data_IF_260940849262
#
_entry.id   IF_260940849262
#
_cell.length_a   1.000
_cell.length_b   1.000
_cell.length_c   1.000
_cell.angle_alpha   90.00
_cell.angle_beta   90.00
_cell.angle_gamma   90.00
#
_symmetry.space_group_name_H-M   'P 1'
#
loop_
_entity.id
_entity.type
_entity.pdbx_description
1 polymer ?
#
# COMPACT_ATOMS: atom_id res chain seq x y z
N UNK A 1 2.52 -18.79 -9.67
CA UNK A 1 1.63 -19.10 -8.59
C UNK A 1 1.07 -17.57 -7.52
N UNK A 2 -0.29 -17.78 -7.46
CA UNK A 2 -0.92 -17.06 -6.76
C UNK A 2 -0.98 -17.11 -5.71
N UNK A 3 -0.72 -15.95 -4.50
CA UNK A 3 -0.67 -15.77 -3.29
C UNK A 3 -1.35 -14.71 -2.87
N UNK A 4 -2.65 -14.81 -2.09
CA UNK A 4 -2.65 -14.16 -0.69
C UNK A 4 -3.36 -14.73 0.36
N UNK A 5 -2.43 -13.72 1.75
CA UNK A 5 -1.92 -14.41 2.73
C UNK A 5 -2.47 -13.36 3.32
N UNK A 6 -3.08 -13.54 5.00
CA UNK A 6 -3.15 -13.20 5.98
C UNK A 6 -2.78 -13.54 7.18
N UNK A 7 -1.79 -12.72 7.89
CA UNK A 7 -1.40 -12.83 9.18
C UNK A 7 -2.46 -13.30 10.41
N UNK A 8 -2.27 -14.30 11.35
CA UNK A 8 -3.65 -14.99 11.96
C UNK A 8 -2.80 -14.76 13.88
N UNK A 9 -3.56 -14.22 14.25
CA UNK A 9 -2.84 -14.00 16.22
C UNK A 9 -2.97 -14.89 16.78
N UNK A 10 -2.08 -15.68 17.80
CA UNK A 10 -2.31 -16.79 18.33
C UNK A 10 -3.56 -17.01 19.10
N UNK A 11 -3.85 -18.31 19.26
CA UNK A 11 -5.43 -18.60 20.40
C UNK A 11 -4.75 -17.91 21.87
N UNK A 12 -4.06 -18.09 22.59
CA UNK A 12 -3.14 -17.77 23.32
C UNK A 12 -2.27 -16.72 23.69
N UNK A 13 -2.97 -15.35 23.75
CA UNK A 13 -1.44 -14.10 23.68
C UNK A 13 -1.79 -14.43 25.04
N UNK A 14 -0.34 -14.26 25.54
CA UNK A 14 -0.09 -13.09 26.92
C UNK A 14 -0.43 -11.88 27.07
N UNK A 15 0.15 -11.03 26.42
CA UNK A 15 0.15 -9.45 26.06
C UNK A 15 -1.39 -9.05 24.69
N UNK A 16 -2.64 -8.59 25.77
CA UNK A 16 -3.18 -7.93 25.18
C UNK A 16 -3.32 -6.35 25.17
N UNK A 17 -2.92 -6.18 25.65
CA UNK A 17 -2.59 -4.25 25.98
C UNK A 17 -0.98 -3.37 25.52
N UNK A 18 -1.49 -3.29 24.23
CA UNK A 18 0.04 -2.69 23.66
C UNK A 18 -0.85 -1.19 23.39
N UNK A 19 0.37 -0.62 23.04
CA UNK A 19 0.14 0.92 23.12
C UNK A 19 0.98 1.04 21.99
N UNK A 20 0.77 2.22 21.11
CA UNK A 20 1.24 2.56 20.33
C UNK A 20 1.90 4.31 19.88
N UNK A 21 3.02 4.49 20.55
CA UNK A 21 3.93 5.65 20.76
C UNK A 21 3.44 6.77 19.79
N UNK A 22 3.60 5.99 18.86
CA UNK A 22 3.39 7.76 17.37
C UNK A 22 2.17 7.77 17.51
N UNK A 23 0.92 7.22 17.96
CA UNK A 23 -0.32 8.05 18.02
C UNK A 23 -0.93 8.28 19.52
N UNK A 24 -0.28 7.50 20.37
CA UNK A 24 -0.54 7.49 22.03
C UNK A 24 -2.15 7.01 21.86
N UNK A 25 -2.34 6.11 21.39
CA UNK A 25 -3.12 5.28 21.38
C UNK A 25 -3.06 3.53 21.31
N UNK A 26 -4.37 2.86 22.36
CA UNK A 26 -4.24 1.53 22.47
C UNK A 26 -3.87 0.85 21.01
N UNK A 27 -3.62 -0.51 20.89
CA UNK A 27 -3.60 -1.39 19.45
C UNK A 27 -4.38 -1.83 19.68
N UNK A 28 -5.53 -2.25 18.64
CA UNK A 28 -6.49 -3.16 18.50
C UNK A 28 -5.80 -4.81 17.98
N UNK A 29 -5.32 -5.42 19.01
CA UNK A 29 -4.23 -6.92 18.49
C UNK A 29 -5.04 -7.92 17.03
N UNK A 30 -6.13 -7.90 17.72
CA UNK A 30 -6.88 -9.20 16.64
C UNK A 30 -6.75 -8.30 15.04
N UNK A 31 -7.37 -7.29 15.08
CA UNK A 31 -7.56 -6.31 13.67
C UNK A 31 -6.05 -6.32 13.53
N UNK A 32 -5.12 -5.63 14.13
CA UNK A 32 -3.85 -5.81 13.88
C UNK A 32 -2.96 -6.69 13.04
N UNK A 33 -3.01 -8.17 14.17
CA UNK A 33 -2.70 -9.45 13.41
C UNK A 33 -3.65 -10.00 12.41
N UNK A 34 -4.92 -9.49 11.99
CA UNK A 34 -5.37 -10.23 11.02
C UNK A 34 -5.07 -9.07 9.77
N UNK A 35 -4.61 -8.53 9.48
CA UNK A 35 -3.91 -7.78 8.14
C UNK A 35 -3.27 -8.46 7.38
N UNK A 36 -3.49 -8.44 6.49
CA UNK A 36 -2.34 -8.99 5.18
C UNK A 36 -1.27 -9.26 5.54
N UNK A 37 -0.45 -10.58 5.41
CA UNK A 37 0.63 -10.82 6.16
C UNK A 37 1.83 -9.88 5.62
N UNK A 38 1.94 -9.38 4.24
CA UNK A 38 3.07 -8.38 4.04
C UNK A 38 3.01 -7.42 4.97
N UNK A 39 2.05 -6.79 5.33
CA UNK A 39 2.02 -6.02 6.26
C UNK A 39 2.36 -5.91 7.40
N UNK A 40 2.01 -6.91 7.99
CA UNK A 40 2.14 -7.53 9.49
C UNK A 40 3.87 -8.07 9.73
N UNK A 41 4.47 -8.86 8.34
CA UNK A 41 5.91 -8.65 8.17
C UNK A 41 6.52 -7.56 8.08
N UNK A 42 5.83 -6.49 7.54
CA UNK A 42 6.74 -5.33 6.90
C UNK A 42 6.95 -4.28 8.53
N UNK A 43 5.53 -4.45 9.44
CA UNK A 43 5.88 -3.86 10.75
C UNK A 43 6.31 -4.70 11.74
N UNK A 44 6.70 -5.93 11.62
CA UNK A 44 7.53 -6.31 12.52
C UNK A 44 8.92 -6.06 12.28
N UNK A 45 9.30 -6.08 11.28
CA UNK A 45 10.76 -5.62 10.66
C UNK A 45 10.86 -3.80 11.30
N UNK A 46 9.98 -3.51 11.05
CA UNK A 46 10.26 -1.92 11.68
C UNK A 46 10.03 -1.78 13.09
N UNK A 47 9.36 -2.64 13.95
CA UNK A 47 9.05 -2.87 15.16
C UNK A 47 10.90 -3.28 15.61
N UNK A 48 11.60 -3.90 15.01
CA UNK A 48 13.06 -4.61 15.35
C UNK A 48 13.71 -3.13 14.67
N UNK A 49 13.78 -2.35 14.09
CA UNK A 49 14.81 -1.57 13.43
C UNK A 49 14.20 -0.20 14.34
N UNK A 50 13.37 0.72 14.59
CA UNK A 50 13.12 1.45 15.57
C UNK A 50 14.07 0.90 16.88
N UNK A 51 13.63 -0.04 17.49
CA UNK A 51 14.62 -0.74 18.32
C UNK A 51 15.58 -0.89 18.15
N UNK A 52 16.38 -1.29 17.15
CA UNK A 52 17.83 -1.23 16.61
C UNK A 52 18.42 -0.14 16.56
N UNK A 53 18.02 1.02 16.21
CA UNK A 53 18.37 2.37 16.20
C UNK A 53 18.27 3.26 17.20
N UNK A 54 17.61 3.20 17.76
CA UNK A 54 17.37 4.31 19.27
C UNK A 54 16.35 3.03 20.19
N UNK A 55 16.74 2.33 21.18
CA UNK A 55 15.88 1.94 22.41
C UNK A 55 15.04 2.28 23.14
N UNK A 56 15.15 3.88 22.85
CA UNK A 56 14.21 4.60 24.01
C UNK A 56 13.69 5.16 23.16
N UNK A 57 13.35 5.46 21.86
CA UNK A 57 12.03 5.26 20.86
C UNK A 57 11.03 4.31 20.35
N UNK A 58 11.05 2.93 20.91
CA UNK A 58 10.45 2.05 20.27
C UNK A 58 8.86 2.73 19.43
N UNK A 59 8.46 1.96 18.33
CA UNK A 59 7.41 1.89 18.11
C UNK A 59 6.14 1.45 19.15
N UNK A 60 6.06 0.19 19.66
CA UNK A 60 5.05 -0.55 20.38
C UNK A 60 5.49 -0.89 21.28
N UNK A 61 4.72 -0.37 22.74
CA UNK A 61 5.23 -1.02 24.42
C UNK A 61 4.03 -1.40 25.31
N UNK A 62 4.15 -2.22 25.82
CA UNK A 62 3.21 -2.97 26.74
C UNK A 62 2.33 -1.48 27.76
N UNK A 63 1.44 -1.68 27.58
CA UNK A 63 0.54 0.02 28.07
C UNK A 63 1.17 -0.03 29.62
N UNK A 64 1.33 -1.36 30.00
CA UNK A 64 1.43 -1.78 31.31
C UNK A 64 2.57 -1.31 32.36
N UNK A 65 3.26 -2.08 31.22
CA UNK A 65 5.16 -1.55 31.83
C UNK A 65 6.16 -0.36 30.78
N UNK A 66 5.72 0.18 30.12
CA UNK A 66 6.02 0.78 28.81
C UNK A 66 6.84 -0.05 28.34
N UNK A 67 7.80 -1.44 28.52
CA UNK A 67 8.37 -1.56 28.08
C UNK A 67 8.47 -1.85 26.66
N UNK A 68 9.39 -1.87 25.62
CA UNK A 68 9.41 -1.91 24.41
C UNK A 68 8.81 -3.44 23.59
N UNK A 69 8.02 -3.73 22.82
CA UNK A 69 7.70 -5.06 22.13
C UNK A 69 8.31 -5.77 20.97
N UNK A 70 8.72 -6.71 20.83
CA UNK A 70 8.84 -7.30 19.75
C UNK A 70 7.84 -7.96 19.06
N UNK A 71 7.28 -8.07 18.06
CA UNK A 71 6.38 -9.41 17.17
C UNK A 71 6.95 -10.67 17.05
N UNK A 72 6.24 -11.57 17.30
CA UNK A 72 7.20 -12.88 17.57
C UNK A 72 5.81 -13.80 16.64
N UNK A 73 6.51 -14.61 15.58
CA UNK A 73 5.62 -15.77 14.92
C UNK A 73 6.00 -16.86 15.32
N UNK A 74 4.91 -17.80 15.30
CA UNK A 74 5.43 -19.09 15.49
C UNK A 74 5.85 -20.23 14.77
N UNK A 75 6.34 -21.79 15.03
CA UNK A 75 6.39 -22.25 14.08
C UNK A 75 4.94 -22.64 13.08
N UNK A 76 3.86 -22.64 13.84
CA UNK A 76 2.47 -22.65 13.16
C UNK A 76 1.98 -21.79 11.90
N UNK A 77 2.97 -20.35 11.67
CA UNK A 77 2.96 -18.84 11.37
C UNK A 77 2.00 -18.14 11.96
N UNK A 78 1.48 -18.20 13.49
CA UNK A 78 0.60 -17.35 14.30
C UNK A 78 1.42 -16.25 15.00
N UNK A 79 1.32 -15.22 15.27
CA UNK A 79 1.35 -13.97 15.25
C UNK A 79 1.22 -13.77 16.59
N UNK A 80 2.05 -13.15 17.79
CA UNK A 80 1.78 -12.44 19.28
C UNK A 80 3.15 -11.47 19.42
N UNK A 81 2.50 -10.63 20.35
CA UNK A 81 3.70 -10.10 21.43
C UNK A 81 4.13 -10.25 22.20
N UNK A 82 5.63 -10.30 22.37
CA UNK A 82 6.64 -10.41 23.16
C UNK A 82 7.50 -8.65 24.54
N UNK A 83 7.73 -9.37 25.39
CA UNK A 83 8.81 -7.89 25.89
C UNK A 83 10.41 -8.21 24.97
N UNK A 84 10.46 -7.06 24.34
CA UNK A 84 11.99 -7.21 24.08
C UNK A 84 12.98 -7.66 25.03
N UNK A 85 13.54 -8.98 24.34
CA UNK A 85 14.26 -9.59 25.78
C UNK A 85 15.70 -9.04 26.30
N UNK A 86 16.02 -8.03 26.15
CA UNK A 86 17.22 -7.68 26.78
C UNK A 86 16.23 -6.26 27.29
N UNK A 87 15.12 -5.74 27.34
CA UNK A 87 14.41 -5.28 28.61
C UNK A 87 13.45 -6.14 29.31
N UNK A 88 13.12 -6.92 28.70
CA UNK A 88 12.43 -7.98 29.84
C UNK A 88 13.13 -8.60 31.15
N UNK A 89 12.58 -7.78 32.53
CA UNK A 89 12.92 -8.42 33.82
C UNK A 89 13.95 -6.97 34.03
N UNK A 90 14.32 -5.79 33.52
CA UNK A 90 14.59 -4.85 33.82
C UNK A 90 13.41 -3.49 33.88
N UNK A 91 12.63 -3.82 33.53
CA UNK A 91 11.00 -3.25 33.71
C UNK A 91 10.30 -4.68 34.67
N UNK A 92 9.72 -3.88 35.85
CA UNK A 92 8.33 -4.86 36.22
C UNK A 92 7.10 -5.02 35.81
N UNK A 93 6.76 -6.32 35.13
CA UNK A 93 5.50 -6.48 34.64
C UNK A 93 4.63 -7.62 34.67
N UNK A 94 3.70 -7.28 35.63
CA UNK A 94 2.60 -8.45 35.70
C UNK A 94 2.68 -9.52 34.83
N UNK A 95 2.87 -8.94 33.45
CA UNK A 95 2.75 -10.32 32.04
C UNK A 95 4.18 -10.46 31.96
N UNK A 96 4.72 -11.78 32.62
CA UNK A 96 6.18 -12.44 32.10
C UNK A 96 5.39 -13.15 30.59
N UNK A 97 6.62 -12.72 29.62
CA UNK A 97 6.91 -13.15 28.35
C UNK A 97 7.85 -13.84 28.15
N UNK A 98 8.46 -14.14 28.86
CA UNK A 98 10.06 -14.82 29.20
C UNK A 98 10.32 -16.45 28.74
N UNK A 99 10.98 -16.66 27.09
CA UNK A 99 10.70 -17.98 27.16
C UNK A 99 11.78 -18.83 28.48
N UNK A 100 11.48 -19.81 28.09
CA UNK A 100 12.44 -21.15 29.22
C UNK A 100 14.03 -20.71 28.63
N UNK A 101 14.95 -20.93 27.32
CA UNK A 101 16.01 -20.50 26.90
C UNK A 101 15.99 -18.95 26.65
N UNK A 102 17.30 -18.49 27.17
CA UNK A 102 17.76 -17.41 27.05
C UNK A 102 18.30 -17.26 25.44
N UNK A 103 18.60 -15.96 25.21
CA UNK A 103 19.30 -15.36 23.98
C UNK A 103 20.07 -16.38 23.52
N UNK A 104 21.28 -16.24 24.30
CA UNK A 104 22.32 -16.72 23.76
C UNK A 104 21.99 -18.24 23.86
N UNK A 105 21.38 -18.87 24.35
CA UNK A 105 21.34 -20.40 24.50
C UNK A 105 20.54 -20.62 22.95
N UNK A 106 19.56 -19.30 22.50
CA UNK A 106 18.89 -20.01 21.10
C UNK A 106 19.64 -19.44 20.32
N UNK A 107 20.41 -18.89 20.64
CA UNK A 107 21.73 -18.51 19.47
C UNK A 107 23.02 -20.23 19.26
N UNK A 108 22.90 -20.21 20.53
CA UNK A 108 24.20 -21.28 20.39
C UNK A 108 23.67 -22.02 19.64
N UNK A 109 22.13 -22.87 20.21
CA UNK A 109 21.53 -23.91 19.30
C UNK A 109 21.15 -24.19 18.04
N UNK A 110 21.04 -22.41 17.47
CA UNK A 110 20.87 -22.58 15.95
C UNK A 110 22.49 -22.21 15.26
N UNK A 111 23.73 -21.99 15.62
CA UNK A 111 24.70 -21.43 15.25
C UNK A 111 25.80 -22.89 15.91
N UNK A 112 26.05 -23.58 16.94
CA UNK A 112 26.65 -23.75 17.73
C UNK A 112 26.44 -25.22 16.63
N UNK A 113 25.90 -25.63 15.73
CA UNK A 113 26.13 -26.52 14.52
C UNK A 113 26.33 -26.43 13.03
N UNK A 114 26.27 -25.47 12.55
CA UNK A 114 26.23 -25.25 11.66
C UNK A 114 27.99 -24.63 11.22
N UNK A 115 28.83 -25.34 11.03
CA UNK A 115 29.77 -25.06 10.30
C UNK A 115 29.53 -24.29 9.32
N UNK A 116 30.03 -23.51 8.51
CA UNK A 116 30.07 -22.87 6.87
C UNK A 116 29.98 -24.51 6.08
N UNK A 117 28.75 -24.34 5.37
CA UNK A 117 28.40 -25.95 4.42
C UNK A 117 29.76 -25.40 2.98
N UNK A 118 29.50 -26.47 2.47
CA UNK A 118 30.16 -26.53 1.02
C UNK A 118 29.55 -25.52 0.00
N UNK A 119 27.65 -25.77 0.32
CA UNK A 119 26.81 -24.68 -0.21
C UNK A 119 27.49 -23.21 -0.41
N UNK A 120 27.50 -22.74 1.16
CA UNK A 120 27.96 -21.60 0.91
C UNK A 120 29.30 -20.74 0.66
N UNK A 121 29.98 -22.10 0.98
CA UNK A 121 31.31 -20.93 0.10
C UNK A 121 31.20 -21.63 -1.66
N UNK A 122 30.38 -22.20 -2.00
CA UNK A 122 29.94 -22.56 -3.19
C UNK A 122 29.22 -21.00 -4.42
N UNK A 123 28.42 -20.93 -2.89
CA UNK A 123 27.53 -19.07 -3.39
C UNK A 123 28.51 -17.84 -3.56
N UNK A 124 29.21 -18.19 -2.78
CA UNK A 124 30.42 -16.70 -2.73
C UNK A 124 31.39 -16.88 -3.89
N UNK A 125 31.61 -18.14 -4.33
CA UNK A 125 32.41 -18.34 -4.77
C UNK A 125 31.46 -18.10 -6.63
N UNK A 126 30.54 -18.64 -7.02
CA UNK A 126 29.82 -17.93 -7.63
C UNK A 126 29.10 -16.36 -7.98
N UNK A 127 29.39 -15.88 -6.74
CA UNK A 127 28.91 -14.55 -6.40
C UNK A 127 30.35 -13.67 -7.09
N UNK A 128 31.55 -13.93 -6.06
CA UNK A 128 32.49 -13.66 -6.35
C UNK A 128 33.29 -13.59 -8.43
N UNK A 129 32.87 -14.72 -8.90
CA UNK A 129 33.35 -14.89 -10.26
C UNK A 129 32.22 -14.19 -10.78
N UNK A 130 31.14 -14.09 -11.00
CA UNK A 130 30.07 -13.60 -11.50
C UNK A 130 30.02 -12.02 -11.95
N UNK A 131 30.61 -11.21 -10.46
CA UNK A 131 31.37 -10.07 -9.99
C UNK A 131 32.58 -9.71 -11.01
N UNK A 132 32.94 -10.56 -10.93
CA UNK A 132 34.61 -10.92 -11.91
C UNK A 132 34.07 -10.21 -13.95
N UNK A 133 33.30 -11.30 -14.04
CA UNK A 133 32.52 -10.58 -15.26
C UNK A 133 32.22 -9.92 -15.43
N UNK A 134 31.67 -9.60 -14.45
CA UNK A 134 30.95 -7.81 -14.86
C UNK A 134 31.80 -6.81 -14.96
N UNK A 135 31.86 -5.95 -16.19
CA UNK A 135 32.88 -4.74 -16.17
C UNK A 135 32.65 -4.05 -15.65
N UNK A 136 31.61 -3.86 -15.05
CA UNK A 136 30.72 -2.49 -14.47
C UNK A 136 31.28 -2.74 -12.88
N UNK A 137 32.01 -3.87 -12.72
CA UNK A 137 32.36 -3.80 -11.10
C UNK A 137 33.75 -3.98 -10.77
N UNK A 138 34.25 -2.74 -10.01
CA UNK A 138 35.76 -3.62 -9.48
C UNK A 138 36.37 -4.57 -8.79
N UNK A 139 37.00 -5.03 -8.13
CA UNK A 139 37.76 -6.08 -7.91
C UNK A 139 36.74 -6.63 -6.24
N UNK A 140 36.15 -7.57 -6.93
CA UNK A 140 35.42 -7.98 -5.52
C UNK A 140 35.96 -8.26 -4.19
N UNK A 141 35.95 -8.20 -3.28
CA UNK A 141 36.34 -8.46 -2.18
C UNK A 141 35.74 -9.69 -1.26
N UNK A 142 36.04 -11.06 -1.02
CA UNK A 142 35.25 -11.81 -0.05
C UNK A 142 35.50 -11.68 1.34
N UNK A 143 35.05 -11.84 2.05
CA UNK A 143 34.83 -12.12 3.52
C UNK A 143 35.55 -11.06 3.82
N UNK A 144 35.95 -9.50 3.30
CA UNK A 144 36.47 -8.31 3.61
C UNK A 144 35.73 -7.59 4.50
N UNK A 145 36.49 -7.44 5.80
CA UNK A 145 35.63 -6.37 6.93
C UNK A 145 34.94 -5.46 6.58
N UNK A 146 33.81 -4.84 6.21
CA UNK A 146 33.43 -3.25 6.48
C UNK A 146 33.31 -2.35 7.52
N UNK A 147 33.88 -1.49 8.05
CA UNK A 147 35.00 -0.63 9.00
C UNK A 147 33.20 0.30 8.74
N UNK A 148 32.42 0.66 9.45
CA UNK A 148 32.05 1.82 9.46
C UNK A 148 31.14 2.03 11.16
N UNK A 149 30.37 3.48 11.02
CA UNK A 149 29.83 4.05 12.19
C UNK A 149 29.35 3.15 12.95
N UNK A 150 29.18 2.66 13.88
CA UNK A 150 28.10 2.46 14.56
C UNK A 150 26.67 2.86 14.99
N UNK A 151 25.64 1.39 14.13
CA UNK A 151 24.15 2.23 14.48
C UNK A 151 23.95 1.53 15.54
N UNK A 152 23.62 2.39 16.69
CA UNK A 152 23.44 2.48 18.00
C UNK A 152 24.58 1.91 18.81
N UNK A 153 24.35 1.71 19.81
CA UNK A 153 25.25 0.71 20.58
C UNK A 153 25.91 -0.82 20.11
N UNK A 154 25.59 -1.32 18.78
CA UNK A 154 25.74 -2.11 18.23
C UNK A 154 26.64 -1.85 17.23
N UNK A 155 27.41 -3.39 16.68
CA UNK A 155 28.98 -3.51 15.63
C UNK A 155 29.22 -2.36 14.72
N UNK A 156 30.48 -1.73 15.19
CA UNK A 156 30.97 -0.55 14.26
C UNK A 156 31.61 -1.09 13.01
N UNK A 157 31.25 -2.80 12.67
CA UNK A 157 31.95 -3.34 11.21
C UNK A 157 30.47 -4.64 11.20
N UNK A 158 30.85 -4.86 9.83
CA UNK A 158 30.25 -5.92 9.45
C UNK A 158 31.30 -6.83 8.21
N UNK A 159 30.83 -8.27 7.78
CA UNK A 159 31.36 -8.99 7.27
C UNK A 159 30.79 -9.17 6.29
N UNK A 160 30.68 -8.94 5.01
CA UNK A 160 29.44 -9.57 4.23
C UNK A 160 29.99 -10.39 3.57
N UNK A 161 29.62 -11.26 2.83
CA UNK A 161 29.81 -12.77 1.97
C UNK A 161 30.84 -12.51 1.29
N UNK A 162 30.57 -11.22 0.21
CA UNK A 162 31.01 -10.84 -0.82
C UNK A 162 30.43 -9.31 -1.21
N UNK A 163 31.83 -8.27 -1.43
CA UNK A 163 31.41 -6.74 -1.35
C UNK A 163 32.02 -6.86 -2.94
N UNK A 164 31.24 -5.81 -3.62
CA UNK A 164 31.93 -4.95 -4.73
C UNK A 164 32.15 -3.26 -4.57
N UNK A 165 32.58 -2.88 -5.54
CA UNK A 165 32.51 -1.42 -6.08
C UNK A 165 32.09 -1.34 -7.11
N UNK A 166 31.21 -0.78 -7.60
CA UNK A 166 30.25 -0.42 -8.97
C UNK A 166 29.98 1.16 -8.68
N UNK A 167 30.96 1.86 -9.98
CA UNK A 167 30.93 2.91 -10.07
C UNK A 167 31.52 3.81 -8.52
N UNK A 168 30.09 4.40 -8.12
CA UNK A 168 30.06 5.21 -6.37
C UNK A 168 29.88 4.44 -5.84
N UNK A 169 29.10 3.26 -6.09
CA UNK A 169 28.17 2.68 -5.45
C UNK A 169 29.09 1.26 -4.74
N UNK A 170 28.96 1.08 -3.39
CA UNK A 170 29.55 -0.41 -2.56
C UNK A 170 28.44 -0.79 -2.05
N UNK A 171 28.64 -2.57 -2.44
CA UNK A 171 27.16 -3.22 -2.30
C UNK A 171 27.77 -4.57 -1.37
N UNK A 172 27.09 -4.61 -0.95
CA UNK A 172 27.54 -6.23 -0.37
C UNK A 172 26.38 -6.80 -0.27
N UNK A 173 27.10 -8.28 -0.47
CA UNK A 173 26.09 -9.78 -0.94
C UNK A 173 26.59 -10.50 0.27
N UNK A 174 25.00 -10.71 0.90
CA UNK A 174 24.91 -11.79 1.91
C UNK A 174 23.73 -13.10 1.11
N UNK A 175 24.34 -14.18 1.68
CA UNK A 175 23.86 -15.35 1.18
C UNK A 175 23.27 -15.87 2.28
N UNK A 176 21.66 -15.90 2.24
CA UNK A 176 21.37 -16.90 2.59
C UNK A 176 20.66 -18.20 2.64
N UNK A 177 21.25 -19.18 3.37
CA UNK A 177 20.82 -21.03 3.02
C UNK A 177 20.21 -21.17 4.16
N UNK A 178 20.61 -20.83 5.41
CA UNK A 178 19.72 -21.24 6.76
C UNK A 178 18.86 -20.72 7.16
N UNK A 179 18.24 -20.90 8.09
CA UNK A 179 17.39 -19.72 9.00
C UNK A 179 18.37 -18.78 9.78
N UNK A 180 17.77 -17.84 9.49
CA UNK A 180 18.37 -16.58 10.53
C UNK A 180 17.52 -15.78 11.45
N UNK A 181 17.99 -14.48 12.27
CA UNK A 181 17.02 -14.18 13.38
C UNK A 181 16.82 -12.64 12.41
N UNK A 182 15.25 -12.02 12.64
CA UNK A 182 14.99 -10.99 12.19
C UNK A 182 15.88 -10.43 12.70
N UNK A 183 16.37 -10.33 14.29
CA UNK A 183 17.43 -8.58 14.60
C UNK A 183 18.91 -8.69 13.62
N UNK A 184 19.14 -10.16 13.35
CA UNK A 184 19.79 -10.19 12.11
C UNK A 184 20.13 -9.61 10.82
N UNK A 185 18.86 -9.90 10.19
CA UNK A 185 18.08 -9.39 8.65
C UNK A 185 18.29 -7.51 9.16
N UNK A 186 17.63 -7.41 10.00
CA UNK A 186 17.36 -5.91 10.45
C UNK A 186 18.80 -5.08 10.45
N UNK A 187 19.72 -5.64 11.78
CA UNK A 187 20.74 -4.98 11.52
C UNK A 187 22.04 -5.08 10.68
N UNK A 188 21.89 -6.30 9.39
CA UNK A 188 22.48 -5.65 8.54
C UNK A 188 22.38 -4.87 7.93
N UNK A 189 20.71 -4.51 7.40
CA UNK A 189 20.23 -3.82 6.45
C UNK A 189 20.08 -2.18 7.14
N UNK A 190 20.48 -2.37 8.12
CA UNK A 190 20.71 -0.85 9.01
C UNK A 190 21.56 -0.31 8.99
N UNK A 191 23.34 -1.21 9.47
CA UNK A 191 24.38 -0.95 8.77
C UNK A 191 24.63 -0.73 7.94
N UNK A 192 24.39 -1.02 6.88
CA UNK A 192 24.90 -1.03 5.11
C UNK A 192 24.09 0.55 4.95
N UNK A 193 22.54 0.67 5.29
CA UNK A 193 22.22 2.30 5.37
C UNK A 193 22.68 3.38 5.70
N UNK A 194 23.37 2.52 7.12
CA UNK A 194 23.72 4.30 7.65
C UNK A 194 25.27 4.26 7.09
N UNK A 195 25.89 3.37 6.35
CA UNK A 195 27.41 3.53 6.01
C UNK A 195 27.33 3.65 4.66
N UNK A 196 26.17 4.37 4.18
CA UNK A 196 25.89 4.65 2.63
C UNK A 196 26.28 3.44 1.21
N UNK A 197 25.65 2.44 1.90
CA UNK A 197 26.28 0.50 1.40
C UNK A 197 25.08 0.41 0.77
N UNK A 198 24.66 -0.53 -0.39
CA UNK A 198 23.77 -1.30 -0.77
C UNK A 198 23.60 -2.47 -0.37
N UNK A 199 22.76 -3.61 0.07
CA UNK A 199 23.19 -4.84 0.19
C UNK A 199 21.94 -5.40 -0.32
N UNK A 200 22.21 -6.42 -0.82
CA UNK A 200 21.62 -7.87 -1.75
C UNK A 200 22.04 -8.91 -1.58
N UNK A 201 20.10 -9.84 -0.92
CA UNK A 201 19.95 -10.85 -0.27
C UNK A 201 20.25 -11.96 -1.39
N UNK A 202 20.91 -12.76 -1.16
CA UNK A 202 21.22 -14.07 -2.32
C UNK A 202 21.02 -15.38 -1.84
N UNK A 203 19.89 -15.97 -2.43
CA UNK A 203 19.45 -17.37 -2.18
C UNK A 203 20.28 -18.17 -3.23
N UNK A 204 20.01 -19.80 -2.46
CA UNK A 204 20.43 -20.62 -3.19
C UNK A 204 18.98 -21.41 -4.22
N UNK A 205 18.08 -21.24 -3.52
CA UNK A 205 16.89 -21.54 -4.14
C UNK A 205 15.57 -20.69 -3.55
N UNK A 206 14.45 -20.50 -4.82
CA UNK A 206 13.21 -20.35 -4.16
C UNK A 206 12.03 -21.31 -4.11
N UNK A 207 10.65 -21.34 -3.40
CA UNK A 207 9.67 -21.85 -3.90
C UNK A 207 8.75 -21.05 -3.31
N UNK A 208 7.80 -20.32 -4.04
CA UNK A 208 6.69 -19.45 -3.14
C UNK A 208 5.84 -20.09 -2.84
N UNK A 209 5.74 -21.20 -3.11
CA UNK A 209 4.73 -22.03 -2.47
C UNK A 209 5.24 -23.13 -0.79
N UNK A 210 6.79 -22.44 -0.73
CA UNK A 210 6.98 -23.59 0.82
C UNK A 210 8.31 -22.59 1.23
N UNK A 211 7.99 -21.44 1.62
CA UNK A 211 8.62 -20.29 2.06
C UNK A 211 8.86 -20.28 4.05
N UNK A 212 10.18 -20.67 3.95
CA UNK A 212 10.80 -20.27 5.29
C UNK A 212 10.53 -19.03 6.17
N UNK A 213 10.27 -18.49 7.16
CA UNK A 213 10.27 -17.77 8.26
C UNK A 213 11.33 -16.78 7.80
N UNK A 214 12.33 -16.98 7.72
CA UNK A 214 13.42 -15.88 7.10
C UNK A 214 13.64 -15.70 5.93
N UNK A 215 12.89 -16.58 4.78
CA UNK A 215 12.88 -15.80 3.42
C UNK A 215 11.44 -15.12 3.27
N UNK A 216 10.82 -14.74 3.96
CA UNK A 216 10.02 -13.50 3.81
C UNK A 216 10.16 -12.31 4.78
N UNK A 217 10.89 -12.98 5.75
CA UNK A 217 11.44 -11.51 6.72
C UNK A 217 12.18 -10.84 5.96
N UNK A 218 12.99 -11.43 4.45
CA UNK A 218 14.02 -10.71 3.72
C UNK A 218 13.05 -10.34 2.71
N UNK A 219 12.49 -10.86 2.15
CA UNK A 219 11.75 -10.89 0.83
C UNK A 219 10.44 -9.50 0.64
N UNK A 220 9.82 -9.40 2.01
CA UNK A 220 9.05 -8.82 2.35
C UNK A 220 9.25 -7.13 2.63
N UNK A 221 10.80 -7.19 2.75
CA UNK A 221 11.78 -5.88 3.06
C UNK A 221 12.01 -5.50 1.46
N UNK A 222 12.42 -6.72 0.98
CA UNK A 222 13.27 -6.08 -1.15
C UNK A 222 12.12 -5.85 -2.07
N UNK A 223 10.99 -5.72 -1.46
CA UNK A 223 9.96 -5.41 -2.67
C UNK A 223 9.51 -6.40 -2.93
N UNK A 224 9.24 -7.65 -2.62
CA UNK A 224 9.08 -9.01 -3.19
C UNK A 224 9.88 -9.51 -3.74
N UNK A 225 11.00 -9.36 -4.04
CA UNK A 225 11.58 -9.48 -4.49
C UNK A 225 12.79 -10.58 -4.14
N UNK A 226 13.19 -11.48 -4.98
CA UNK A 226 14.43 -13.02 -4.07
C UNK A 226 14.98 -12.95 -5.40
N UNK A 227 16.27 -12.73 -5.23
CA UNK A 227 17.52 -13.06 -6.30
C UNK A 227 18.05 -14.09 -5.92
N UNK A 228 18.32 -15.27 -6.95
CA UNK A 228 19.03 -16.25 -6.83
C UNK A 228 20.19 -16.48 -7.57
N UNK A 229 21.67 -17.30 -6.86
CA UNK A 229 22.73 -17.16 -7.87
C UNK A 229 22.94 -19.11 -7.63
N UNK A 230 23.37 -19.20 -8.85
CA UNK A 230 23.91 -20.70 -9.01
C UNK A 230 24.51 -21.04 -10.38
N UNK A 231 24.88 -21.78 -10.76
CA UNK A 231 25.78 -22.46 -11.95
C UNK A 231 25.83 -22.04 -12.80
N UNK A 232 24.23 -21.96 -13.05
CA UNK A 232 23.33 -21.40 -14.33
C UNK A 232 23.72 -20.08 -14.76
N UNK A 233 23.72 -19.14 -13.22
CA UNK A 233 23.57 -17.53 -13.51
C UNK A 233 24.99 -17.22 -13.56
N UNK A 234 25.71 -18.24 -13.08
CA UNK A 234 27.71 -17.96 -13.28
C UNK A 234 28.29 -18.04 -15.03
N UNK A 235 27.31 -19.04 -15.20
CA UNK A 235 27.75 -19.20 -16.73
C UNK A 235 26.67 -18.28 -17.63
N UNK A 236 25.72 -17.71 -17.34
CA UNK A 236 24.82 -16.45 -18.10
C UNK A 236 25.82 -15.28 -17.60
N UNK A 237 26.57 -15.47 -16.47
CA UNK A 237 27.40 -13.83 -16.07
C UNK A 237 28.59 -14.08 -17.13
N UNK A 238 29.09 -15.15 -17.20
CA UNK A 238 30.22 -14.85 -18.20
C UNK A 238 30.17 -14.86 -19.77
N UNK A 239 29.13 -15.44 -20.10
CA UNK A 239 29.10 -15.22 -21.48
C UNK A 239 28.08 -13.53 -21.81
N UNK A 240 27.48 -13.05 -20.72
CA UNK A 240 26.58 -12.19 -20.66
C UNK A 240 27.69 -10.77 -20.79
N UNK A 241 29.23 -11.16 -19.72
CA UNK A 241 29.63 -9.75 -18.91
C UNK A 241 29.29 -8.99 -18.23
N UNK A 242 28.38 -9.65 -18.03
CA UNK A 242 27.31 -8.68 -16.77
C UNK A 242 26.69 -9.76 -15.64
N UNK A 243 26.79 -9.10 -14.14
CA UNK A 243 25.96 -10.27 -13.30
C UNK A 243 24.80 -10.38 -13.18
N UNK A 244 24.97 -11.98 -13.64
CA UNK A 244 22.96 -12.31 -13.59
C UNK A 244 22.52 -13.29 -12.62
N UNK A 245 21.33 -12.72 -12.33
CA UNK A 245 20.71 -13.49 -11.17
C UNK A 245 19.57 -14.06 -11.81
N UNK A 246 19.04 -14.88 -11.02
CA UNK A 246 17.46 -15.66 -11.21
C UNK A 246 16.79 -14.98 -10.23
N UNK A 247 15.99 -13.94 -10.65
CA UNK A 247 15.10 -12.91 -10.02
C UNK A 247 13.59 -14.06 -10.23
N UNK A 248 13.08 -14.03 -8.83
CA UNK A 248 11.77 -14.17 -8.49
C UNK A 248 10.84 -12.95 -8.01
N UNK A 249 10.14 -12.33 -8.26
CA UNK A 249 9.32 -11.15 -8.58
C UNK A 249 7.72 -11.50 -8.29
N UNK A 250 6.96 -10.60 -7.48
CA UNK A 250 5.92 -11.03 -7.39
C UNK A 250 4.94 -9.66 -7.93
N UNK A 251 3.82 -9.88 -8.78
CA UNK A 251 3.37 -8.44 -9.52
C UNK A 251 1.70 -9.12 -9.10
N UNK A 252 1.43 -8.05 -8.71
CA UNK A 252 0.37 -7.48 -7.78
C UNK A 252 -1.38 -7.56 -8.70
N UNK A 253 -1.75 -8.21 -8.78
CA UNK A 253 -3.36 -8.42 -9.74
C UNK A 253 -4.43 -7.92 -8.60
N UNK A 254 -5.39 -7.04 -9.62
CA UNK A 254 -6.64 -7.13 -8.94
C UNK A 254 -7.89 -8.43 -9.35
N UNK A 255 -8.28 -8.94 -8.66
CA UNK A 255 -9.32 -9.80 -9.06
C UNK A 255 -10.58 -9.43 -7.84
N UNK A 256 -11.22 -8.73 -8.45
CA UNK A 256 -12.19 -8.55 -7.99
C UNK A 256 -12.25 -7.33 -7.65
N UNK A 257 -12.36 -7.39 -5.84
CA UNK A 257 -12.05 -5.90 -5.04
C UNK A 257 -10.50 -6.63 -4.66
N UNK A 258 -9.67 -7.43 -4.73
CA UNK A 258 -8.91 -7.61 -3.67
C UNK A 258 -7.68 -8.28 -4.64
N UNK A 259 -6.59 -7.20 -3.89
CA UNK A 259 -5.32 -7.56 -4.43
C UNK A 259 -4.51 -8.37 -4.28
N UNK A 260 -3.89 -9.80 -5.55
CA UNK A 260 -3.79 -11.04 -5.19
C UNK A 260 -2.41 -10.98 -6.07
N UNK A 261 -1.14 -11.24 -5.55
CA UNK A 261 0.10 -11.57 -5.98
C UNK A 261 0.42 -12.88 -6.93
N UNK A 262 1.14 -12.38 -8.26
CA UNK A 262 1.30 -13.47 -8.97
C UNK A 262 3.35 -13.80 -8.90
N UNK A 263 3.84 -14.42 -8.21
CA UNK A 263 4.70 -15.17 -8.78
C UNK A 263 5.65 -15.19 -10.49
N UNK A 264 6.31 -14.64 -10.52
CA UNK A 264 7.12 -14.56 -11.65
C UNK A 264 8.65 -14.79 -11.84
N UNK A 265 8.77 -15.11 -12.54
CA UNK A 265 10.54 -15.33 -12.60
C UNK A 265 10.99 -14.55 -13.75
N UNK A 266 12.56 -14.15 -13.91
CA UNK A 266 13.09 -13.84 -15.07
C UNK A 266 14.43 -13.76 -14.52
N UNK A 267 15.51 -14.09 -15.97
CA UNK A 267 17.37 -13.60 -15.63
C UNK A 267 17.29 -12.40 -15.57
N UNK A 268 17.77 -11.47 -14.70
CA UNK A 268 18.03 -10.18 -14.74
C UNK A 268 19.29 -9.83 -14.36
N UNK A 269 20.15 -8.88 -14.70
CA UNK A 269 21.29 -8.38 -14.58
C UNK A 269 21.56 -7.40 -13.61
N UNK A 270 22.61 -7.15 -12.73
CA UNK A 270 23.00 -6.30 -11.69
C UNK A 270 22.41 -4.71 -11.92
N UNK A 271 23.01 -4.30 -13.32
CA UNK A 271 22.81 -2.79 -13.86
C UNK A 271 21.22 -2.88 -14.44
N UNK A 272 20.40 -4.11 -14.36
CA UNK A 272 18.78 -3.83 -14.52
C UNK A 272 18.00 -3.36 -13.16
N UNK A 273 19.02 -4.05 -12.12
CA UNK A 273 18.42 -3.45 -10.65
C UNK A 273 18.32 -1.99 -10.28
N UNK A 274 17.44 -1.76 -9.79
CA UNK A 274 17.25 -0.42 -8.98
C UNK A 274 17.69 -0.45 -7.50
N UNK A 275 18.01 0.41 -7.02
CA UNK A 275 18.71 0.74 -5.93
C UNK A 275 18.20 2.21 -4.92
N UNK A 276 17.26 1.71 -3.78
CA UNK A 276 16.92 2.87 -3.24
C UNK A 276 17.85 2.91 -1.78
N UNK A 277 18.92 3.43 -1.68
CA UNK A 277 19.98 4.03 -0.73
C UNK A 277 18.87 4.26 0.42
N UNK A 278 18.20 4.74 0.65
CA UNK A 278 17.05 5.91 1.45
C UNK A 278 16.66 4.69 2.37
N UNK A 279 15.48 3.63 1.62
CA UNK A 279 14.82 2.91 2.12
C UNK A 279 15.71 1.67 2.81
N UNK A 280 16.89 1.53 1.89
CA UNK A 280 18.08 0.16 1.72
C UNK A 280 17.18 -1.09 1.06
N UNK A 281 16.73 -0.93 -0.08
CA UNK A 281 16.15 -2.30 -0.91
C UNK A 281 16.84 -1.71 -2.21
N UNK A 282 16.82 -3.23 -3.01
CA UNK A 282 17.44 -3.69 -4.36
C UNK A 282 16.15 -4.24 -4.65
N UNK A 283 15.40 -4.01 -5.93
CA UNK A 283 14.44 -4.41 -6.60
C UNK A 283 14.93 -4.56 -8.06
N UNK A 284 14.14 -5.54 -8.60
CA UNK A 284 13.87 -5.31 -10.45
C UNK A 284 12.59 -5.06 -10.48
N UNK A 285 11.65 -5.82 -9.94
CA UNK A 285 10.23 -5.48 -10.20
C UNK A 285 9.57 -4.36 -9.10
N UNK A 286 9.18 -3.02 -9.35
CA UNK A 286 8.54 -2.46 -8.40
C UNK A 286 7.43 -3.04 -7.79
N UNK A 287 7.02 -3.88 -7.01
CA UNK A 287 5.73 -4.13 -6.57
C UNK A 287 5.43 -2.68 -6.21
N UNK A 288 5.26 -2.50 -5.14
CA UNK A 288 4.97 -1.44 -3.97
C UNK A 288 4.33 -0.27 -4.78
N UNK A 289 4.69 0.05 -5.95
CA UNK A 289 4.77 1.28 -6.79
C UNK A 289 3.32 0.75 -7.26
N UNK A 290 3.10 -0.74 -8.36
CA UNK A 290 2.24 -1.28 -8.89
C UNK A 290 1.02 -1.44 -8.15
N UNK A 291 1.20 -1.84 -6.83
CA UNK A 291 0.17 -2.23 -5.31
C UNK A 291 -0.75 -0.69 -5.34
N UNK A 292 0.74 0.50 -4.63
CA UNK A 292 -0.27 1.59 -4.90
C UNK A 292 -1.47 2.11 -5.62
N UNK A 293 -0.77 1.86 -7.12
CA UNK A 293 -1.49 2.08 -8.03
C UNK A 293 -2.76 1.10 -8.33
N UNK A 294 -3.12 0.07 -7.93
CA UNK A 294 -4.17 -0.80 -7.75
C UNK A 294 -4.91 -0.56 -6.46
N UNK A 295 -5.00 -0.07 -5.53
CA UNK A 295 -4.84 0.27 -4.15
C UNK A 295 -5.88 1.59 -4.79
N UNK A 296 -4.99 2.40 -5.28
CA UNK A 296 -5.56 3.88 -5.27
C UNK A 296 -7.01 3.81 -6.21
N UNK A 297 -7.09 2.91 -7.56
CA UNK A 297 -7.77 2.38 -8.30
C UNK A 297 -8.74 1.72 -8.18
N UNK A 298 -8.96 1.52 -6.33
CA UNK A 298 -10.30 0.59 -5.85
C UNK A 298 -10.71 1.58 -4.82
N UNK A 299 -9.91 2.38 -4.54
CA UNK A 299 -9.98 3.37 -3.47
C UNK A 299 -11.62 4.53 -3.64
N UNK A 300 -12.51 4.44 -2.96
CA UNK A 300 -13.86 5.12 -3.04
C UNK A 300 -14.00 6.34 -3.49
N UNK A 301 -12.94 7.09 -2.86
CA UNK A 301 -12.49 8.53 -2.15
C UNK A 301 -11.81 9.37 -3.15
N UNK A 302 -10.43 8.08 -4.35
CA UNK A 302 -9.91 8.97 -5.19
C UNK A 302 -10.81 8.63 -6.62
N UNK A 303 -11.46 7.90 -6.48
CA UNK A 303 -12.82 7.89 -7.48
C UNK A 303 -13.62 8.96 -8.13
N UNK A 304 -13.79 9.41 -6.89
CA UNK A 304 -14.75 10.16 -6.78
C UNK A 304 -14.10 11.80 -7.28
N UNK A 305 -13.08 11.75 -7.03
CA UNK A 305 -12.24 12.90 -6.53
C UNK A 305 -11.90 13.12 -8.27
N UNK A 306 -11.14 12.18 -8.66
CA UNK A 306 -10.92 11.66 -10.45
C UNK A 306 -12.60 11.85 -10.85
N UNK A 307 -13.74 11.78 -10.83
CA UNK A 307 -15.06 11.50 -11.03
C UNK A 307 -14.97 13.64 -11.37
N UNK A 308 -14.99 13.77 -10.16
CA UNK A 308 -15.30 15.30 -9.95
C UNK A 308 -14.23 16.33 -10.89
N UNK A 309 -12.78 16.00 -10.73
CA UNK A 309 -11.84 16.31 -11.68
C UNK A 309 -12.25 16.57 -13.33
N UNK A 310 -12.81 15.36 -13.91
CA UNK A 310 -12.90 15.06 -15.13
C UNK A 310 -14.22 15.43 -15.61
N UNK A 311 -14.94 15.94 -14.24
CA UNK A 311 -16.38 16.24 -15.25
C UNK A 311 -15.97 17.90 -15.05
N UNK A 312 -15.19 18.46 -14.31
CA UNK A 312 -15.23 20.15 -14.11
C UNK A 312 -14.30 20.45 -15.35
N UNK A 313 -13.58 19.71 -15.92
CA UNK A 313 -12.59 19.95 -16.67
C UNK A 313 -13.50 19.66 -18.57
N UNK A 314 -13.85 18.62 -18.49
CA UNK A 314 -14.38 17.83 -19.97
C UNK A 314 -15.80 17.58 -19.85
N UNK A 315 -16.44 18.11 -19.19
CA UNK A 315 -17.63 17.64 -18.97
C UNK A 315 -18.85 18.33 -20.16
N UNK A 316 -17.99 18.72 -21.10
CA UNK A 316 -18.72 19.95 -21.94
C UNK A 316 -17.70 19.46 -23.38
N UNK A 317 -17.00 18.38 -23.52
CA UNK A 317 -15.65 18.27 -24.57
C UNK A 317 -15.74 17.40 -25.14
N UNK A 318 -15.53 17.43 -26.36
CA UNK A 318 -16.00 16.23 -26.92
C UNK A 318 -14.42 15.56 -27.46
N UNK A 319 -13.11 15.55 -27.25
CA UNK A 319 -12.49 15.44 -27.65
C UNK A 319 -11.27 14.10 -27.09
N UNK A 320 -10.55 13.59 -28.21
CA UNK A 320 -9.91 12.05 -28.09
C UNK A 320 -9.44 11.44 -26.52
N UNK A 321 -8.82 12.79 -25.79
CA UNK A 321 -8.73 12.89 -24.71
C UNK A 321 -9.76 12.47 -23.22
N UNK A 322 -10.90 13.52 -23.63
CA UNK A 322 -12.06 13.06 -23.28
C UNK A 322 -12.64 12.01 -23.16
N UNK A 323 -12.34 11.26 -24.46
CA UNK A 323 -12.95 9.83 -24.47
C UNK A 323 -12.30 8.71 -24.07
N UNK A 324 -10.89 9.02 -24.00
CA UNK A 324 -9.75 8.19 -23.05
C UNK A 324 -9.85 8.35 -21.75
N UNK A 325 -10.04 9.37 -20.87
CA UNK A 325 -10.31 9.66 -19.49
C UNK A 325 -11.69 8.71 -19.38
N UNK A 326 -12.66 9.19 -19.88
CA UNK A 326 -14.19 8.98 -19.56
C UNK A 326 -14.14 7.14 -19.74
N UNK A 327 -13.53 6.20 -20.52
CA UNK A 327 -13.69 5.06 -21.03
C UNK A 327 -12.77 4.26 -19.78
N UNK A 328 -11.80 5.08 -19.22
CA UNK A 328 -10.63 4.68 -17.96
C UNK A 328 -11.41 4.84 -16.41
N UNK A 329 -11.96 5.81 -16.48
CA UNK A 329 -13.04 5.88 -15.13
C UNK A 329 -14.46 5.09 -15.30
N UNK A 330 -14.35 4.79 -16.35
CA UNK A 330 -15.72 3.83 -16.47
C UNK A 330 -15.34 2.73 -16.02
N UNK A 331 -14.11 1.75 -16.54
CA UNK A 331 -13.74 0.80 -16.47
C UNK A 331 -13.31 0.68 -14.66
N UNK A 332 -12.24 1.13 -14.14
CA UNK A 332 -12.53 1.82 -12.69
C UNK A 332 -13.98 1.66 -11.89
N UNK A 333 -14.98 2.70 -12.40
CA UNK A 333 -16.13 2.69 -11.76
C UNK A 333 -16.84 1.57 -11.99
N UNK A 334 -16.77 0.82 -12.74
CA UNK A 334 -17.81 -0.56 -13.22
C UNK A 334 -17.03 -1.78 -12.40
N UNK A 335 -15.65 -1.85 -11.99
CA UNK A 335 -15.21 -2.51 -10.90
C UNK A 335 -15.47 -2.66 -9.79
N UNK A 336 -15.57 -1.34 -9.35
CA UNK A 336 -15.78 -0.98 -8.22
C UNK A 336 -17.28 -0.89 -7.75
N UNK A 337 -18.13 0.18 -8.56
CA UNK A 337 -19.08 0.04 -8.16
C UNK A 337 -20.16 -0.66 -8.90
N UNK A 338 -20.26 -2.03 -9.28
CA UNK A 338 -20.95 -2.47 -10.84
C UNK A 338 -22.54 -2.33 -10.95
N UNK A 339 -23.02 -1.83 -9.42
CA UNK A 339 -24.40 -0.86 -9.56
C UNK A 339 -24.63 0.44 -10.34
N UNK A 340 -23.98 0.78 -10.62
CA UNK A 340 -23.23 2.12 -11.30
C UNK A 340 -23.19 1.98 -12.69
N UNK A 341 -23.86 2.17 -13.73
CA UNK A 341 -24.23 2.08 -14.93
C UNK A 341 -23.90 3.13 -15.56
N UNK A 342 -22.55 3.52 -15.84
CA UNK A 342 -22.42 4.81 -16.98
C UNK A 342 -22.37 4.72 -18.46
N UNK A 343 -23.18 5.47 -18.61
CA UNK A 343 -22.92 5.54 -20.06
C UNK A 343 -21.75 5.84 -21.01
N UNK A 344 -21.93 5.40 -22.19
CA UNK A 344 -20.96 5.02 -23.36
C UNK A 344 -19.98 6.67 -23.35
N UNK A 345 -20.67 7.63 -23.57
CA UNK A 345 -20.32 8.77 -23.67
C UNK A 345 -21.10 9.70 -22.37
N UNK A 346 -20.46 10.37 -22.02
CA UNK A 346 -20.27 11.47 -20.80
C UNK A 346 -21.50 12.35 -21.26
N UNK A 347 -21.69 12.55 -22.25
CA UNK A 347 -22.29 13.35 -22.94
C UNK A 347 -23.65 13.43 -23.30
N UNK A 348 -24.21 11.86 -22.90
CA UNK A 348 -25.52 11.18 -22.90
C UNK A 348 -26.30 11.89 -22.05
N UNK A 349 -27.47 12.17 -22.74
CA UNK A 349 -28.85 13.07 -22.30
C UNK A 349 -29.55 11.61 -22.17
N UNK A 350 -30.53 12.04 -20.67
CA UNK A 350 -29.88 12.53 -19.77
C UNK A 350 -29.21 13.27 -18.75
N UNK A 351 -27.93 12.11 -18.88
CA UNK A 351 -26.89 11.80 -17.95
C UNK A 351 -26.08 13.21 -18.12
N UNK A 352 -25.93 13.39 -18.67
CA UNK A 352 -24.78 14.54 -18.79
C UNK A 352 -25.71 16.39 -17.67
N UNK A 353 -26.79 16.69 -18.10
CA UNK A 353 -27.81 17.51 -17.52
C UNK A 353 -27.74 17.21 -16.19
N UNK A 354 -27.95 15.93 -15.85
CA UNK A 354 -28.34 14.97 -14.28
C UNK A 354 -26.98 15.58 -13.15
N UNK A 355 -25.80 14.95 -13.78
CA UNK A 355 -24.52 14.84 -13.18
C UNK A 355 -23.80 16.12 -12.65
N UNK A 356 -24.43 17.27 -13.98
CA UNK A 356 -23.94 18.74 -14.19
C UNK A 356 -24.88 19.64 -13.09
N UNK A 357 -26.60 19.64 -12.90
CA UNK A 357 -27.12 20.09 -11.69
C UNK A 357 -26.80 19.85 -10.53
N UNK A 358 -26.37 18.35 -10.19
CA UNK A 358 -25.54 17.66 -9.05
C UNK A 358 -24.68 18.52 -8.59
N UNK A 359 -23.73 18.17 -9.22
CA UNK A 359 -22.47 19.23 -8.97
C UNK A 359 -22.25 20.37 -8.79
N UNK A 360 -23.05 20.94 -9.70
CA UNK A 360 -23.36 22.61 -9.22
C UNK A 360 -23.69 22.83 -8.25
N UNK A 361 -24.57 21.91 -7.73
CA UNK A 361 -25.38 22.30 -6.50
C UNK A 361 -24.52 21.99 -5.20
N UNK A 362 -23.86 20.95 -5.29
CA UNK A 362 -22.14 20.75 -4.41
C UNK A 362 -21.57 21.71 -3.64
N UNK A 363 -21.22 22.30 -5.35
CA UNK A 363 -19.96 23.22 -5.43
C UNK A 363 -20.19 24.59 -5.54
N UNK A 364 -22.01 25.10 -5.64
CA UNK A 364 -22.41 26.23 -5.41
C UNK A 364 -22.12 27.47 -6.33
N UNK A 365 -21.64 26.29 -7.28
CA UNK A 365 -21.79 26.98 -8.93
C UNK A 365 -21.61 26.37 -10.14
N UNK A 366 -22.05 26.99 -11.36
CA UNK A 366 -22.05 26.03 -12.52
C UNK A 366 -20.71 25.32 -12.65
N UNK A 367 -21.17 23.95 -12.80
CA UNK A 367 -20.45 22.96 -13.46
C UNK A 367 -20.73 22.33 -14.57
N UNK A 368 -20.34 21.85 -15.51
CA UNK A 368 -20.81 21.44 -16.94
C UNK A 368 -21.49 22.26 -18.17
N UNK A 369 -22.10 23.99 -17.59
CA UNK A 369 -22.47 24.90 -18.16
C UNK A 369 -21.53 25.75 -18.53
N UNK A 370 -21.79 26.43 -19.67
CA UNK A 370 -21.33 27.76 -19.75
C UNK A 370 -22.23 28.88 -19.02
N UNK A 371 -22.75 28.56 -18.12
CA UNK A 371 -23.52 29.54 -17.35
C UNK A 371 -22.71 30.57 -16.06
N UNK A 372 -22.84 31.85 -15.89
CA UNK A 372 -22.18 32.74 -14.67
C UNK A 372 -22.38 32.46 -13.28
N UNK A 373 -23.73 32.08 -13.38
CA UNK A 373 -24.29 32.21 -11.81
C UNK A 373 -25.14 30.88 -11.35
N UNK A 374 -25.12 30.27 -10.25
CA UNK A 374 -25.80 28.80 -9.77
C UNK A 374 -27.49 28.70 -10.28
N UNK A 375 -27.79 30.08 -10.39
CA UNK A 375 -29.68 30.43 -9.97
C UNK A 375 -29.27 30.26 -11.84
N UNK A 376 -28.50 30.01 -13.16
CA UNK A 376 -28.86 29.84 -14.01
C UNK A 376 -28.71 28.51 -14.36
N UNK A 377 -28.09 27.21 -13.60
CA UNK A 377 -28.63 26.17 -13.63
C UNK A 377 -29.51 25.41 -12.77
N UNK A 378 -30.61 26.34 -11.76
CA UNK A 378 -31.38 26.38 -11.02
C UNK A 378 -32.72 26.37 -12.24
N UNK A 379 -32.33 27.33 -13.10
CA UNK A 379 -33.23 27.41 -14.66
C UNK A 379 -33.25 26.25 -15.04
N UNK A 380 -32.07 25.89 -15.48
CA UNK A 380 -31.83 24.88 -16.57
C UNK A 380 -32.84 23.44 -15.95
N UNK A 381 -32.46 23.36 -14.58
CA UNK A 381 -33.14 22.38 -13.63
C UNK A 381 -34.50 21.89 -13.70
N UNK A 382 -35.15 23.10 -13.60
CA UNK A 382 -36.86 23.41 -13.75
C UNK A 382 -36.95 23.32 -15.17
N UNK A 383 -35.99 23.69 -16.49
CA UNK A 383 -36.92 23.79 -17.37
C UNK A 383 -36.55 22.27 -18.17
N UNK A 384 -35.42 21.92 -17.89
CA UNK A 384 -35.20 20.48 -18.85
C UNK A 384 -34.98 19.00 -17.84
N UNK A 385 -34.82 19.26 -16.61
CA UNK A 385 -34.14 18.11 -15.65
C UNK A 385 -35.63 17.62 -14.27
N UNK A 386 -36.54 17.93 -14.81
CA UNK A 386 -38.15 17.95 -13.58
C UNK A 386 -37.54 16.59 -12.74
N UNK A 387 -37.28 15.93 -13.77
CA UNK A 387 -37.07 14.48 -12.55
C UNK A 387 -36.30 14.09 -11.74
N UNK A 388 -35.40 14.94 -11.60
CA UNK A 388 -34.06 15.03 -11.03
C UNK A 388 -34.09 16.11 -9.72
N UNK A 389 -35.16 16.97 -9.77
CA UNK A 389 -35.50 18.07 -9.13
C UNK A 389 -35.46 18.39 -7.35
N UNK A 390 -35.90 16.79 -7.05
CA UNK A 390 -35.70 16.68 -5.78
C UNK A 390 -34.62 16.09 -5.52
N UNK A 391 -33.79 15.10 -5.73
CA UNK A 391 -32.23 15.35 -5.20
C UNK A 391 -31.15 16.46 -5.92
N UNK A 392 -31.69 16.98 -6.86
CA UNK A 392 -30.84 18.43 -6.70
C UNK A 392 -31.57 19.13 -5.72
N UNK A 393 -32.61 19.67 -5.33
CA UNK A 393 -33.15 20.33 -4.46
C UNK A 393 -32.80 19.86 -3.05
N UNK A 394 -32.19 18.45 -2.54
CA UNK A 394 -32.01 18.27 -1.48
C UNK A 394 -30.29 18.40 -1.26
N UNK A 395 -29.75 18.14 -2.23
CA UNK A 395 -28.32 18.45 -2.53
C UNK A 395 -27.79 19.83 -2.14
N UNK A 396 -28.53 21.27 -2.88
CA UNK A 396 -28.78 22.91 -2.65
C UNK A 396 -28.92 22.84 -1.10
N UNK A 397 -29.73 22.27 -0.56
CA UNK A 397 -29.98 22.23 1.19
C UNK A 397 -28.79 21.40 2.27
N UNK A 398 -28.42 20.42 1.53
CA UNK A 398 -26.73 20.64 2.64
C UNK A 398 -25.86 20.80 2.10
N UNK A 399 -25.51 21.62 1.42
CA UNK A 399 -24.83 21.76 1.01
C UNK A 399 -25.12 23.60 1.02
N UNK A 400 -25.92 23.89 1.77
CA UNK A 400 -26.28 25.47 2.44
C UNK A 400 -26.13 26.44 0.84
N UNK A 401 -26.78 26.08 -0.45
CA UNK A 401 -26.81 27.17 -1.26
C UNK A 401 -28.14 28.23 -1.64
N UNK A 402 -28.88 27.91 -0.16
CA UNK A 402 -30.25 28.67 -0.38
C UNK A 402 -30.21 29.92 0.00
N UNK A 403 -28.95 30.15 0.82
CA UNK A 403 -28.84 31.98 1.09
C UNK A 403 -27.79 32.33 -0.50
N UNK A 404 -27.56 31.65 -0.69
CA UNK A 404 -26.77 32.35 -2.28
C UNK A 404 -27.69 32.15 -3.40
N UNK A 405 -28.68 31.66 -3.51
CA UNK A 405 -29.70 31.81 -4.35
C UNK A 405 -30.66 32.75 -3.98
N UNK A 406 -31.14 32.74 -2.73
CA UNK A 406 -31.66 33.86 -2.58
C UNK A 406 -31.13 35.83 -2.95
N UNK A 407 -29.57 35.82 -2.45
CA UNK A 407 -28.95 36.63 -3.20
C UNK A 407 -29.01 36.88 -4.64
N UNK A 408 -28.60 36.17 -5.38
CA UNK A 408 -28.81 35.76 -7.18
C UNK A 408 -30.31 36.57 -7.45
N UNK A 409 -31.31 35.92 -6.80
CA UNK A 409 -32.79 35.63 -7.23
C UNK A 409 -33.41 36.87 -7.13
N UNK A 410 -32.51 38.51 -7.60
CA UNK A 410 -33.43 39.89 -7.63
C UNK A 410 -34.81 39.98 -8.25
N UNK A 411 -35.34 39.56 -9.07
CA UNK A 411 -36.44 39.27 -9.94
C UNK A 411 -37.54 37.92 -8.99
N UNK A 412 -37.31 37.38 -7.83
CA UNK A 412 -37.93 36.23 -7.75
C UNK A 412 -38.30 35.22 -8.51
N UNK A 413 -37.66 34.78 -9.02
CA UNK A 413 -38.46 33.70 -10.14
C UNK A 413 -37.97 32.61 -9.78
N UNK A 414 -36.62 31.99 -9.48
CA UNK A 414 -36.85 30.45 -8.57
C UNK A 414 -37.55 30.31 -7.07
N UNK A 415 -37.78 31.81 -6.51
CA UNK A 415 -38.84 31.42 -5.14
C UNK A 415 -40.01 31.17 -5.74
N UNK A 416 -40.36 31.61 -6.90
CA UNK A 416 -41.65 31.49 -7.40
C UNK A 416 -41.60 30.20 -8.02
N UNK A 417 -40.48 29.15 -9.39
CA UNK A 417 -40.43 28.27 -9.73
C UNK A 417 -40.04 26.93 -8.24
N UNK A 418 -39.66 27.06 -7.63
CA UNK A 418 -39.25 27.18 -6.36
C UNK A 418 -40.93 26.40 -5.80
N UNK A 419 -42.05 27.57 -5.09
CA UNK A 419 -43.21 27.02 -4.99
C UNK A 419 -44.10 25.82 -5.82
N UNK A 420 -43.65 26.27 -7.22
CA UNK A 420 -44.53 25.27 -8.07
C UNK A 420 -43.85 23.49 -7.77
N UNK A 421 -42.27 23.38 -8.00
CA UNK A 421 -41.90 22.69 -7.81
C UNK A 421 -42.35 21.65 -6.51
N UNK A 422 -42.41 22.47 -5.11
CA UNK A 422 -43.09 21.67 -3.99
C UNK A 422 -44.11 21.50 -3.89
N UNK A 423 -45.15 22.29 -4.78
CA UNK A 423 -46.46 22.20 -4.62
C UNK A 423 -46.40 20.81 -5.70
N UNK A 424 -46.01 20.61 -7.41
CA UNK A 424 -46.02 19.69 -7.87
C UNK A 424 -45.48 17.97 -7.30
N UNK A 425 -44.25 18.11 -6.52
CA UNK A 425 -44.17 17.50 -5.79
C UNK A 425 -44.88 16.20 -4.90
N UNK A 426 -45.43 17.32 -4.07
CA UNK A 426 -47.21 17.43 -3.06
C UNK A 426 -47.98 16.46 -3.62
N UNK A 427 -48.32 16.86 -4.81
CA UNK A 427 -49.60 16.53 -5.35
C UNK A 427 -49.42 15.43 -6.52
N UNK A 428 -47.88 14.94 -6.41
CA UNK A 428 -47.33 13.62 -7.17
C UNK A 428 -47.72 14.20 -8.70
N UNK A 429 -47.42 15.13 -8.96
CA UNK A 429 -47.56 15.48 -10.95
C UNK A 429 -46.33 14.80 -11.32
N UNK A 430 -46.82 13.57 -12.17
CA UNK A 430 -45.83 12.61 -13.20
C UNK A 430 -44.75 13.16 -13.65
N UNK A 431 -44.72 14.98 -14.00
CA UNK A 431 -44.28 15.51 -14.59
C UNK A 431 -42.91 15.70 -14.08
N UNK A 432 -43.16 16.04 -12.86
CA UNK A 432 -41.87 15.72 -12.11
C UNK A 432 -41.30 14.38 -10.98
N UNK A 433 -42.34 13.34 -11.14
CA UNK A 433 -41.71 12.05 -11.04
C UNK A 433 -40.38 11.97 -10.73
N UNK A 434 -39.55 11.59 -9.52
CA UNK A 434 -38.22 11.37 -9.38
C UNK A 434 -37.62 10.34 -9.88
N UNK A 435 -36.79 10.24 -11.25
CA UNK A 435 -36.09 9.54 -11.69
C UNK A 435 -34.92 8.95 -10.62
N UNK A 436 -34.75 7.78 -10.49
CA UNK A 436 -33.86 6.88 -9.39
C UNK A 436 -33.07 6.34 -10.28
N UNK A 437 -33.01 6.41 -11.75
CA UNK A 437 -31.53 5.82 -12.49
C UNK A 437 -30.44 5.89 -12.07
N UNK A 438 -30.16 7.48 -11.33
CA UNK A 438 -28.80 7.48 -11.22
C UNK A 438 -28.58 7.85 -9.57
N UNK A 439 -29.63 7.46 -8.89
CA UNK A 439 -29.59 7.32 -7.09
C UNK A 439 -28.36 7.18 -6.86
N UNK A 440 -27.51 5.96 -7.51
CA UNK A 440 -26.86 5.00 -6.75
C UNK A 440 -25.34 6.11 -7.19
N UNK A 441 -25.29 7.01 -8.83
CA UNK A 441 -24.47 7.52 -8.93
C UNK A 441 -24.18 9.00 -7.98
N UNK A 442 -25.54 9.29 -7.47
CA UNK A 442 -25.04 10.40 -7.14
C UNK A 442 -25.14 10.36 -5.20
N UNK A 443 -25.11 9.17 -4.95
CA UNK A 443 -24.82 8.85 -3.84
C UNK A 443 -23.15 8.69 -3.42
N UNK A 444 -22.49 8.20 -4.67
CA UNK A 444 -21.49 8.19 -4.99
C UNK A 444 -20.76 9.90 -5.00
N UNK A 445 -21.16 10.75 -6.00
CA UNK A 445 -20.87 11.62 -6.17
C UNK A 445 -21.42 12.74 -4.57
N UNK A 446 -22.04 12.21 -4.14
CA UNK A 446 -22.17 13.16 -2.80
C UNK A 446 -22.49 12.29 -1.75
N UNK A 447 -21.80 12.27 -1.14
CA UNK A 447 -21.84 10.74 -0.13
C UNK A 447 -23.17 11.45 1.04
N UNK A 448 -23.33 12.52 1.16
CA UNK A 448 -24.21 13.61 2.54
C UNK A 448 -25.64 13.30 1.68
N UNK A 449 -25.77 13.17 1.08
CA UNK A 449 -26.92 12.91 0.36
C UNK A 449 -27.24 11.70 0.11
N UNK A 450 -26.96 10.35 0.69
CA UNK A 450 -27.04 9.18 0.29
C UNK A 450 -28.03 8.24 1.37
N UNK A 451 -27.77 9.02 2.75
CA UNK A 451 -29.33 8.46 3.23
C UNK A 451 -30.69 9.01 3.26
N UNK A 452 -30.88 10.55 2.50
CA UNK A 452 -32.07 10.66 1.76
C UNK A 452 -32.17 9.91 0.07
N UNK A 453 -31.59 9.73 -0.26
CA UNK A 453 -31.69 8.75 -1.28
C UNK A 453 -32.32 7.22 -0.68
N UNK A 454 -31.54 6.80 -0.10
CA UNK A 454 -31.81 5.50 0.76
C UNK A 454 -33.22 5.91 1.33
N UNK A 455 -33.91 6.63 1.67
CA UNK A 455 -35.09 6.77 2.65
C UNK A 455 -36.47 7.32 1.31
N UNK A 456 -35.81 7.53 0.23
CA UNK A 456 -36.86 7.99 -0.78
C UNK A 456 -37.87 7.24 -0.58
N UNK A 457 -39.26 7.58 -0.11
CA UNK A 457 -40.36 6.97 -0.64
C UNK A 457 -41.01 7.21 -1.97
N UNK A 458 -41.67 5.83 -2.20
CA UNK A 458 -41.92 5.66 -3.47
C UNK A 458 -43.02 6.80 -3.59
N UNK A 459 -43.04 6.81 -5.03
CA UNK A 459 -44.02 8.06 -5.47
C UNK A 459 -45.34 7.89 -5.55
#
# INVERSE_FOLDING_TARGET
MRTLEYAQPTEHMKLTDVMDLDSAAPIEIASFLSRELSLVIQDRAELASRFVLDRDKPWLVCQLCGAALLLVRTHHRFFHFRHHPTIEGLIKCDISTRGELSPAQITAIKYNAQKESAAHLRLKGIIRDSLVADRSCGDPQVEKVWKGQAVAERATWRKPDVQVVRGNDRIAFEVQLSTTFLTEIVGRREFYRANGGSMIWVFENFDPSATRTAEEDIFFLNNLNVFIVNDRTLALSRSAGRMAFDCWYAVPQLVGRTIVNEWRRADVYLDELTFSFRKQIVFYNDYQAQREALEASVNSDVLRRDFHAFWMEFSRQDTPESRERWLDLRERMANVFPAIKLPNFHWSDPFQGAVSIMLSARYGRPIGYRFERLLNVCNQAFDSYKPFLLQFGWTLELFEQNELLIEQDKKGTWAKRRAIIRAALRERDDAYRPDRQYNHLFAFLVPELKERLINMREW
#
